data_IF_534381017498
#
_entry.id   IF_534381017498
#
_cell.length_a   1.000
_cell.length_b   1.000
_cell.length_c   1.000
_cell.angle_alpha   90.00
_cell.angle_beta   90.00
_cell.angle_gamma   90.00
#
_symmetry.space_group_name_H-M   'P 1'
#
loop_
_entity.id
_entity.type
_entity.pdbx_description
1 polymer ?
#
# COMPACT_ATOMS: atom_id res chain seq x y z
N UNK A 1 3.79 -3.68 0.75
CA UNK A 1 2.34 -3.31 0.28
C UNK A 1 2.79 -3.36 -1.41
N UNK A 2 2.04 -3.74 -2.02
CA UNK A 2 2.14 -3.87 -3.57
C UNK A 2 0.87 -3.15 -4.38
N UNK A 3 1.18 -2.38 -5.96
CA UNK A 3 -0.09 -2.08 -6.72
C UNK A 3 0.33 -2.66 -7.96
N UNK A 4 -0.25 -3.50 -8.26
CA UNK A 4 -0.82 -4.37 -9.64
C UNK A 4 -1.79 -3.88 -9.92
N UNK A 5 -1.65 -3.17 -11.76
CA UNK A 5 -2.61 -2.69 -12.41
C UNK A 5 -3.39 -1.66 -11.38
N UNK A 6 -4.62 -1.45 -11.15
CA UNK A 6 -5.45 -0.87 -10.18
C UNK A 6 -5.47 -1.24 -8.94
N UNK A 7 -4.85 -3.22 -8.58
CA UNK A 7 -5.18 -3.67 -7.11
C UNK A 7 -4.03 -3.06 -6.37
N UNK A 8 -4.76 -2.62 -5.64
CA UNK A 8 -3.54 -1.86 -4.10
C UNK A 8 -3.55 -3.01 -3.29
N UNK A 9 -2.73 -3.89 -2.66
CA UNK A 9 -2.36 -4.85 -1.31
C UNK A 9 -2.18 -4.43 -0.50
N UNK A 10 -2.12 -3.96 0.72
CA UNK A 10 -1.88 -3.75 1.80
C UNK A 10 -1.31 -4.88 2.79
N UNK A 11 -0.11 -5.07 3.26
CA UNK A 11 0.35 -6.20 4.28
C UNK A 11 0.36 -5.36 5.25
N UNK A 12 -0.29 -5.78 6.51
CA UNK A 12 -0.06 -5.35 7.71
C UNK A 12 0.86 -6.09 8.67
N UNK A 13 1.42 -5.93 10.18
CA UNK A 13 2.17 -6.62 10.92
C UNK A 13 1.11 -7.35 11.60
N UNK A 14 1.11 -8.20 11.33
CA UNK A 14 0.24 -9.59 12.24
C UNK A 14 -0.01 -9.40 13.39
N UNK A 15 1.02 -9.23 14.60
CA UNK A 15 1.33 -8.92 15.72
C UNK A 15 0.59 -7.23 16.14
N UNK A 16 0.00 -6.71 15.24
CA UNK A 16 -0.84 -5.51 15.53
C UNK A 16 -2.22 -5.51 15.17
N UNK A 17 -2.79 -6.80 14.70
CA UNK A 17 -3.88 -6.94 14.14
C UNK A 17 -5.11 -7.05 15.23
N UNK A 18 -5.01 -7.25 16.06
CA UNK A 18 -5.56 -7.33 17.45
C UNK A 18 -6.52 -6.14 17.89
N UNK A 19 -4.84 -4.87 17.78
CA UNK A 19 -5.07 -3.67 18.42
C UNK A 19 -5.75 -2.64 17.02
N UNK A 20 -5.89 -3.36 15.78
CA UNK A 20 -6.64 -2.77 14.87
C UNK A 20 -7.65 -3.50 14.74
N UNK A 21 -8.47 -4.16 15.07
CA UNK A 21 -9.27 -4.81 14.79
C UNK A 21 -9.88 -5.35 14.07
N UNK A 22 -8.77 -6.06 13.26
CA UNK A 22 -8.52 -6.78 12.02
C UNK A 22 -8.17 -7.81 12.13
N UNK A 23 -9.08 -9.15 11.01
CA UNK A 23 -9.02 -10.60 11.22
C UNK A 23 -7.94 -11.43 10.24
N UNK A 24 -7.76 -9.96 9.14
CA UNK A 24 -6.77 -9.99 8.00
C UNK A 24 -5.62 -9.47 7.83
N UNK A 25 -4.10 -10.11 7.69
CA UNK A 25 -3.34 -9.33 7.68
C UNK A 25 -3.06 -8.16 5.83
N UNK A 26 -3.95 -9.00 5.39
CA UNK A 26 -3.79 -8.35 3.94
C UNK A 26 -4.86 -8.06 3.53
N UNK A 27 -4.85 -6.50 3.09
CA UNK A 27 -6.13 -5.78 2.53
C UNK A 27 -5.81 -5.29 1.31
N UNK A 28 -6.63 -5.72 0.52
CA UNK A 28 -7.23 -5.61 -1.61
C UNK A 28 -8.10 -4.45 -1.66
N UNK A 29 -7.84 -3.34 -2.11
CA UNK A 29 -8.05 -2.36 -2.41
C UNK A 29 -7.83 -2.44 -4.09
N UNK A 30 -9.65 -2.46 -4.80
CA UNK A 30 -9.36 -1.63 -6.20
C UNK A 30 -9.43 -0.63 -6.57
N UNK A 31 -9.14 0.21 -7.20
CA UNK A 31 -9.18 1.46 -7.75
C UNK A 31 -9.36 1.48 -8.51
N UNK A 32 -10.83 2.48 -8.83
CA UNK A 32 -11.80 2.75 -9.73
C UNK A 32 -11.67 4.24 -9.89
N UNK A 33 -10.26 4.19 -10.61
CA UNK A 33 -9.85 5.41 -11.38
C UNK A 33 -9.16 5.22 -12.60
N UNK A 34 -8.55 6.15 -13.44
CA UNK A 34 -7.92 6.41 -15.06
C UNK A 34 -6.83 5.35 -14.94
N UNK A 35 -6.04 4.82 -15.89
CA UNK A 35 -5.06 4.57 -15.57
C UNK A 35 -3.53 5.59 -15.76
N UNK A 36 -4.13 6.64 -16.04
CA UNK A 36 -3.02 7.72 -15.83
C UNK A 36 -3.11 8.81 -14.30
N UNK A 37 -4.35 8.30 -13.78
CA UNK A 37 -4.27 8.75 -12.27
C UNK A 37 -3.70 7.59 -11.19
N UNK A 38 -3.58 6.26 -11.55
CA UNK A 38 -2.94 5.27 -11.39
C UNK A 38 -1.52 5.46 -11.40
N UNK A 39 -1.27 5.68 -11.98
CA UNK A 39 -0.12 6.38 -12.76
C UNK A 39 0.88 7.68 -11.66
N UNK A 40 -0.28 8.54 -11.78
CA UNK A 40 0.08 9.62 -10.54
C UNK A 40 0.10 9.20 -9.46
N UNK A 41 -0.57 8.11 -9.00
CA UNK A 41 -0.95 7.65 -7.27
C UNK A 41 0.58 6.90 -7.44
N UNK A 42 0.96 6.11 -7.96
CA UNK A 42 2.58 5.60 -7.53
C UNK A 42 3.56 6.23 -7.59
N UNK A 43 3.89 7.44 -8.29
CA UNK A 43 4.83 8.35 -8.53
C UNK A 43 3.97 8.93 -6.59
N UNK A 44 3.48 9.56 -6.18
CA UNK A 44 2.92 10.10 -4.83
C UNK A 44 3.22 9.25 -4.12
N UNK A 45 3.04 8.11 -3.91
CA UNK A 45 2.69 6.91 -2.88
C UNK A 45 4.31 6.84 -2.45
N UNK A 46 5.12 6.42 -3.90
CA UNK A 46 6.72 6.10 -3.49
C UNK A 46 7.11 7.59 -2.62
N UNK A 47 7.08 8.88 -3.25
CA UNK A 47 6.91 9.92 -2.06
C UNK A 47 6.89 9.83 -0.65
N UNK A 48 5.47 9.25 -0.68
CA UNK A 48 4.98 9.27 0.68
C UNK A 48 5.86 7.93 1.76
N UNK A 49 6.03 6.81 1.13
CA UNK A 49 7.16 6.04 1.63
C UNK A 49 7.94 6.30 1.83
N UNK A 50 8.64 7.45 1.05
CA UNK A 50 9.88 8.31 1.36
C UNK A 50 10.05 8.88 2.62
N UNK A 51 8.83 9.77 3.21
CA UNK A 51 8.49 10.77 3.79
C UNK A 51 8.04 10.49 5.19
N UNK A 52 9.25 10.57 6.68
CA UNK A 52 8.48 10.06 8.21
C UNK A 52 9.65 9.72 8.36
N UNK A 53 9.94 8.95 9.47
CA UNK A 53 10.78 7.92 10.43
C UNK A 53 10.83 6.92 9.50
N UNK A 54 12.30 6.49 9.81
CA UNK A 54 12.95 5.56 8.80
C UNK A 54 12.06 3.79 9.44
N UNK A 55 11.81 4.36 10.69
CA UNK A 55 11.02 2.87 11.11
C UNK A 55 9.54 2.83 11.05
N UNK A 56 8.89 3.73 10.76
CA UNK A 56 7.27 4.10 10.43
C UNK A 56 7.04 4.19 9.04
N UNK A 57 8.09 3.88 7.93
CA UNK A 57 8.04 3.98 7.00
C UNK A 57 7.05 2.91 6.81
N UNK A 58 5.88 2.88 5.97
CA UNK A 58 5.36 1.75 4.85
C UNK A 58 6.45 0.82 4.04
N UNK A 59 6.61 -0.02 3.92
CA UNK A 59 7.77 -1.06 3.28
C UNK A 59 6.49 -1.48 2.17
N UNK A 60 7.21 -0.97 0.65
CA UNK A 60 6.76 -1.26 -0.76
C UNK A 60 7.45 -2.86 -0.73
N UNK A 61 6.27 -3.65 -0.90
CA UNK A 61 7.08 -5.28 -1.52
C UNK A 61 7.21 -5.55 -2.94
N UNK A 62 6.17 -4.59 -3.52
CA UNK A 62 6.36 -4.64 -4.66
C UNK A 62 5.55 -3.95 -6.11
N UNK A 63 6.06 -3.92 -6.95
CA UNK A 63 5.12 -2.71 -8.08
C UNK A 63 5.60 -3.53 -9.67
N UNK A 64 3.92 -3.91 -9.97
CA UNK A 64 3.76 -4.81 -11.40
C UNK A 64 3.51 -3.76 -11.96
N UNK A 65 4.31 -3.65 -12.91
CA UNK A 65 3.74 -2.80 -14.29
C UNK A 65 2.48 -3.84 -15.36
#
# INVERSE_FOLDING_TARGET
>A
MALTGNLLTVSLDPDGLDDLELEDAEIDAVLDMSAESIDEMREALAKVLAFGRREARPRLTGVSV
#
